data_IF_590629554064
#
_entry.id   IF_590629554064
#
_cell.length_a   1.000
_cell.length_b   1.000
_cell.length_c   1.000
_cell.angle_alpha   90.00
_cell.angle_beta   90.00
_cell.angle_gamma   90.00
#
_symmetry.space_group_name_H-M   'P 1'
#
loop_
_entity.id
_entity.type
_entity.pdbx_description
1 polymer ?
#
# COMPACT_ATOMS: atom_id res chain seq x y z
N UNK A 1 -3.73 3.32 2.57
CA UNK A 1 -2.39 2.24 2.93
C UNK A 1 -1.56 2.52 2.03
N UNK A 2 -2.07 2.70 0.56
CA UNK A 2 -1.12 3.11 -0.48
C UNK A 2 -0.25 4.22 -0.28
N UNK A 3 -1.05 5.62 -0.14
CA UNK A 3 -0.54 6.71 0.08
C UNK A 3 0.65 6.78 1.13
N UNK A 4 -0.13 6.09 2.75
CA UNK A 4 1.11 5.59 3.42
C UNK A 4 2.53 4.88 3.06
N UNK A 5 2.26 3.70 2.12
CA UNK A 5 3.36 2.97 1.61
C UNK A 5 4.05 4.05 0.58
N UNK A 6 3.35 4.55 -0.37
CA UNK A 6 4.29 5.29 -1.41
C UNK A 6 5.31 6.58 -0.76
N UNK A 7 4.56 6.68 -0.03
CA UNK A 7 5.27 8.15 0.78
C UNK A 7 6.79 7.50 1.38
N UNK A 8 6.76 6.24 2.19
CA UNK A 8 7.07 5.63 3.14
C UNK A 8 8.67 5.05 1.94
N UNK A 9 8.35 4.53 0.88
CA UNK A 9 8.80 4.53 0.04
C UNK A 9 9.78 5.48 -0.54
N UNK A 10 9.30 6.24 -0.74
CA UNK A 10 9.99 7.66 -1.61
C UNK A 10 10.98 8.15 -0.43
N UNK A 11 10.21 8.71 0.56
CA UNK A 11 11.14 8.92 1.83
C UNK A 11 12.56 8.43 2.15
N UNK A 12 11.84 7.10 2.45
CA UNK A 12 13.06 6.30 2.47
C UNK A 12 14.71 6.12 1.60
N UNK A 13 13.84 5.95 0.44
CA UNK A 13 14.81 5.98 -0.88
C UNK A 13 15.27 7.53 -1.46
N UNK A 14 14.41 8.43 -0.75
CA UNK A 14 15.43 10.15 -1.09
C UNK A 14 16.79 10.39 0.41
N UNK A 15 16.51 9.31 1.54
CA UNK A 15 17.41 9.28 2.21
C UNK A 15 18.23 8.66 2.12
N UNK A 16 18.06 7.39 1.63
CA UNK A 16 18.95 6.17 1.47
C UNK A 16 20.16 6.65 0.01
N UNK A 17 19.45 6.83 -0.59
CA UNK A 17 20.41 7.66 -1.87
C UNK A 17 20.90 9.08 -1.48
N UNK A 18 20.96 9.69 -0.46
CA UNK A 18 22.25 10.55 -0.64
C UNK A 18 23.28 9.97 0.25
N UNK A 19 23.27 8.53 0.79
CA UNK A 19 24.66 7.64 1.08
C UNK A 19 25.37 6.47 0.09
N UNK A 20 26.52 6.21 0.74
CA UNK A 20 27.04 5.28 0.23
C UNK A 20 26.84 4.06 1.48
N UNK A 21 26.95 2.46 0.90
CA UNK A 21 27.57 1.62 1.30
C UNK A 21 29.19 1.21 1.50
N UNK A 22 29.09 0.11 2.78
CA UNK A 22 30.78 0.19 2.63
C UNK A 22 30.98 -0.44 0.85
N UNK A 23 30.52 -0.80 0.35
CA UNK A 23 30.73 -1.37 -1.03
C UNK A 23 29.94 -0.89 -1.95
N UNK A 24 31.02 -0.32 -3.32
CA UNK A 24 30.33 0.21 -4.75
C UNK A 24 30.49 -0.82 -5.41
N UNK A 25 29.37 -0.18 -6.35
CA UNK A 25 28.68 -1.03 -7.34
C UNK A 25 29.23 -1.43 -8.44
N UNK A 26 29.53 -2.72 -8.86
CA UNK A 26 30.10 -3.07 -10.44
C UNK A 26 29.04 -2.87 -11.02
N UNK A 27 28.09 -3.45 -10.85
CA UNK A 27 27.21 -3.26 -12.50
C UNK A 27 25.58 -2.47 -11.16
N UNK A 28 24.84 -1.90 -11.64
CA UNK A 28 23.61 -1.19 -10.90
C UNK A 28 22.38 -1.14 -12.03
N UNK A 29 21.93 -1.46 -12.15
CA UNK A 29 20.31 -1.25 -12.97
C UNK A 29 19.27 -0.45 -11.88
N UNK A 30 18.87 0.78 -12.51
CA UNK A 30 17.48 0.78 -11.81
C UNK A 30 16.36 0.20 -11.80
N UNK A 31 15.61 0.29 -10.62
CA UNK A 31 14.20 -0.94 -10.91
C UNK A 31 13.07 -0.04 -11.60
N UNK A 32 12.96 1.42 -11.50
CA UNK A 32 12.09 1.89 -12.28
C UNK A 32 12.05 1.96 -13.92
N UNK A 33 11.09 1.94 -14.85
CA UNK A 33 11.12 1.89 -16.43
C UNK A 33 10.85 3.66 -16.48
N UNK A 34 10.95 4.22 -17.20
CA UNK A 34 10.03 5.67 -17.97
C UNK A 34 9.43 4.89 -19.36
N UNK A 35 8.22 5.75 -19.39
CA UNK A 35 7.49 5.53 -20.27
C UNK A 35 8.01 5.96 -21.52
N UNK A 36 8.96 7.14 -21.22
CA UNK A 36 9.81 7.79 -22.67
C UNK A 36 10.95 8.25 -22.21
N UNK A 37 12.42 7.50 -22.93
CA UNK A 37 13.49 7.63 -22.92
C UNK A 37 13.75 9.17 -22.94
N UNK A 38 12.88 9.86 -24.07
CA UNK A 38 13.23 11.72 -24.29
C UNK A 38 12.54 12.10 -23.90
N UNK A 39 11.81 11.97 -22.83
CA UNK A 39 10.69 12.85 -22.24
C UNK A 39 11.73 13.51 -20.77
N UNK A 40 11.46 14.43 -20.51
CA UNK A 40 11.78 15.42 -19.10
C UNK A 40 11.31 13.93 -17.96
N UNK A 41 12.60 13.75 -17.21
CA UNK A 41 12.14 13.05 -16.17
C UNK A 41 11.47 13.39 -15.31
N UNK A 42 10.94 14.20 -14.69
CA UNK A 42 9.63 15.27 -14.03
C UNK A 42 8.32 14.28 -15.10
N UNK A 43 8.23 14.12 -15.97
CA UNK A 43 7.52 14.26 -16.74
C UNK A 43 7.22 12.52 -17.49
N UNK A 44 7.83 11.50 -16.99
CA UNK A 44 8.28 10.54 -17.87
C UNK A 44 8.09 9.47 -17.15
N UNK A 45 6.47 9.48 -16.73
CA UNK A 45 6.01 8.53 -15.90
C UNK A 45 6.25 7.96 -14.72
N UNK A 46 7.12 7.93 -13.95
CA UNK A 46 7.78 7.73 -12.86
C UNK A 46 6.96 7.70 -11.94
N UNK A 47 6.86 6.85 -10.83
CA UNK A 47 5.97 6.99 -9.96
C UNK A 47 6.59 8.10 -8.67
N UNK A 48 7.72 8.42 -8.47
CA UNK A 48 8.06 9.25 -7.67
C UNK A 48 9.17 10.32 -8.66
N UNK A 49 8.47 11.14 -9.01
CA UNK A 49 9.34 12.11 -9.87
C UNK A 49 10.42 13.09 -9.66
N UNK A 50 11.60 12.60 -10.02
CA UNK A 50 12.56 13.79 -9.30
C UNK A 50 12.18 15.21 -9.98
N UNK A 51 13.08 16.22 -8.75
CA UNK A 51 13.17 17.81 -9.51
C UNK A 51 14.18 18.15 -9.47
N UNK A 52 14.28 19.33 -10.19
CA UNK A 52 16.12 20.39 -10.21
C UNK A 52 16.44 20.12 -9.34
N UNK A 53 18.09 19.49 -9.77
CA UNK A 53 19.06 19.60 -8.44
C UNK A 53 20.33 18.82 -9.17
N UNK A 54 20.91 18.03 -8.49
CA UNK A 54 22.17 17.35 -8.41
C UNK A 54 22.00 16.03 -7.88
N UNK A 55 23.27 15.28 -8.74
CA UNK A 55 23.54 14.16 -7.28
C UNK A 55 25.18 13.93 -7.66
N UNK A 56 25.60 13.18 -6.84
CA UNK A 56 27.42 13.11 -7.11
C UNK A 56 27.50 11.11 -7.68
N UNK A 57 28.27 11.42 -8.18
CA UNK A 57 28.50 9.80 -8.14
C UNK A 57 30.42 9.81 -8.27
N UNK A 58 30.19 8.69 -7.26
CA UNK A 58 32.49 8.68 -6.81
C UNK A 58 32.76 7.18 -7.57
N UNK A 59 33.41 7.23 -8.10
CA UNK A 59 34.12 6.32 -9.12
C UNK A 59 35.55 5.77 -8.19
N UNK A 60 35.85 4.60 -7.18
CA UNK A 60 36.31 4.21 -6.61
C UNK A 60 37.30 3.57 -7.74
N UNK A 61 38.85 3.76 -7.27
CA UNK A 61 39.61 2.57 -7.89
C UNK A 61 39.90 1.54 -6.86
N UNK A 62 39.85 0.21 -7.05
CA UNK A 62 40.01 -0.71 -5.95
C UNK A 62 41.73 -1.36 -6.10
N UNK A 63 42.52 -1.22 -6.74
CA UNK A 63 44.15 -1.10 -6.99
C UNK A 63 44.36 0.53 -5.93
N UNK A 64 44.26 1.57 -6.21
CA UNK A 64 44.91 2.68 -5.73
C UNK A 64 43.93 3.26 -4.28
N UNK A 65 42.70 2.69 -4.32
CA UNK A 65 41.98 3.08 -3.24
C UNK A 65 41.52 5.07 -3.90
N UNK A 66 42.01 5.19 -4.56
CA UNK A 66 41.39 7.05 -5.45
C UNK A 66 39.95 7.03 -5.75
N UNK A 67 39.44 7.79 -5.42
CA UNK A 67 38.18 8.16 -5.17
C UNK A 67 38.02 9.42 -6.16
N UNK A 68 36.94 9.28 -7.34
CA UNK A 68 36.73 10.76 -8.46
C UNK A 68 35.96 10.87 -8.09
N UNK A 69 35.02 11.71 -7.75
CA UNK A 69 33.71 12.25 -7.86
C UNK A 69 33.19 13.45 -8.68
N UNK A 70 32.33 13.22 -9.03
CA UNK A 70 31.64 13.57 -10.34
C UNK A 70 30.25 14.48 -9.89
N UNK A 71 29.81 15.67 -10.00
CA UNK A 71 28.53 16.23 -9.76
C UNK A 71 28.15 15.93 -11.00
N UNK A 72 26.91 15.61 -11.01
CA UNK A 72 25.59 15.34 -11.99
C UNK A 72 24.31 16.12 -12.26
N UNK A 73 24.25 17.16 -12.90
CA UNK A 73 23.52 18.29 -12.83
C UNK A 73 22.31 17.78 -13.20
N UNK A 74 20.83 17.54 -12.76
CA UNK A 74 19.52 17.44 -13.27
C UNK A 74 18.75 18.81 -13.31
N UNK A 75 18.60 19.31 -14.63
CA UNK A 75 17.95 20.33 -15.15
C UNK A 75 16.29 19.57 -14.96
N UNK A 76 15.23 20.46 -14.39
CA UNK A 76 13.59 19.88 -14.18
C UNK A 76 13.23 21.52 -13.36
N UNK A 77 14.08 22.55 -14.34
CA UNK A 77 13.40 23.63 -13.63
C UNK A 77 11.83 24.67 -14.06
N UNK A 78 11.62 23.62 -15.73
CA UNK A 78 10.53 24.61 -16.25
C UNK A 78 10.83 25.27 -16.63
N UNK A 79 12.10 26.22 -16.74
CA UNK A 79 12.47 27.64 -17.52
C UNK A 79 12.42 27.73 -19.15
N UNK A 80 13.02 26.36 -19.50
CA UNK A 80 13.06 25.44 -20.59
C UNK A 80 12.68 24.19 -21.07
N UNK A 81 11.27 23.80 -20.63
CA UNK A 81 11.04 22.54 -21.05
C UNK A 81 11.55 21.69 -22.16
N UNK A 82 12.18 22.20 -23.31
CA UNK A 82 12.76 21.81 -24.06
C UNK A 82 14.39 20.72 -23.96
N UNK A 83 14.47 21.53 -22.74
CA UNK A 83 15.96 21.35 -22.78
C UNK A 83 16.11 20.66 -21.10
N UNK A 84 14.73 20.19 -20.76
CA UNK A 84 14.98 19.32 -19.12
C UNK A 84 15.30 18.21 -19.74
N UNK A 85 15.81 17.49 -18.28
CA UNK A 85 17.10 16.35 -18.53
C UNK A 85 16.14 15.03 -18.76
N UNK A 86 16.10 14.53 -19.79
CA UNK A 86 15.49 13.34 -20.34
C UNK A 86 16.45 12.19 -19.87
N UNK A 87 15.84 10.52 -19.86
CA UNK A 87 16.35 9.78 -19.33
C UNK A 87 18.15 9.56 -20.47
N UNK A 88 17.55 9.87 -21.92
CA UNK A 88 19.07 9.91 -22.33
C UNK A 88 19.94 11.01 -22.51
N UNK A 89 19.30 11.94 -22.13
CA UNK A 89 20.63 12.90 -21.31
C UNK A 89 21.08 13.00 -20.81
N UNK A 90 20.71 11.88 -19.32
CA UNK A 90 21.11 11.58 -18.33
C UNK A 90 22.19 10.46 -18.76
N UNK A 91 21.57 9.71 -19.09
CA UNK A 91 22.93 8.40 -19.86
C UNK A 91 23.85 8.94 -20.72
N UNK A 92 24.11 10.53 -21.10
CA UNK A 92 24.73 10.90 -22.02
C UNK A 92 25.69 11.79 -20.96
N UNK A 93 25.16 12.22 -19.61
CA UNK A 93 25.73 12.42 -18.74
C UNK A 93 26.79 11.87 -18.06
N UNK A 94 26.18 10.78 -17.67
CA UNK A 94 26.74 9.58 -17.17
C UNK A 94 27.84 8.98 -18.13
N UNK A 95 27.57 9.17 -19.26
CA UNK A 95 28.99 8.57 -20.19
C UNK A 95 30.02 9.75 -20.18
N UNK A 96 29.89 10.82 -20.07
CA UNK A 96 30.71 12.04 -19.56
C UNK A 96 31.88 11.68 -17.81
N UNK A 97 31.14 10.44 -17.63
CA UNK A 97 32.08 10.41 -15.96
C UNK A 97 32.74 9.00 -16.86
N UNK A 98 34.54 9.19 -15.84
CA UNK A 98 35.43 8.20 -16.26
C UNK A 98 34.82 6.82 -15.93
N UNK A 99 35.59 5.77 -16.36
CA UNK A 99 35.53 4.30 -15.36
C UNK A 99 33.81 4.23 -15.56
N UNK A 100 33.21 4.72 -16.16
CA UNK A 100 31.92 4.21 -15.98
C UNK A 100 30.86 4.08 -17.39
N UNK A 101 30.52 3.35 -17.64
CA UNK A 101 29.38 2.98 -18.82
C UNK A 101 27.72 3.53 -18.22
N UNK A 102 26.91 3.87 -19.10
CA UNK A 102 25.32 4.43 -19.01
C UNK A 102 24.50 3.36 -20.01
N UNK A 103 23.89 2.89 -19.38
CA UNK A 103 23.26 2.22 -20.75
C UNK A 103 21.71 2.08 -20.60
N UNK A 104 20.88 2.20 -21.31
CA UNK A 104 19.27 1.81 -21.37
C UNK A 104 18.91 0.94 -21.73
N UNK A 105 18.29 0.23 -20.83
CA UNK A 105 17.52 -1.56 -21.27
C UNK A 105 16.39 -1.25 -22.44
N UNK A 106 16.25 -2.67 -22.27
CA UNK A 106 14.80 -3.01 -23.44
C UNK A 106 13.96 -2.48 -22.94
N UNK A 107 13.78 -2.64 -21.88
CA UNK A 107 12.46 -2.23 -20.70
C UNK A 107 12.25 -0.60 -20.16
N UNK A 108 13.47 0.17 -20.38
CA UNK A 108 13.77 1.64 -20.42
C UNK A 108 13.95 1.87 -19.13
N UNK A 109 15.17 1.44 -18.91
CA UNK A 109 15.89 1.59 -17.48
C UNK A 109 17.07 2.01 -17.54
N UNK A 110 17.70 2.66 -16.68
CA UNK A 110 19.05 3.25 -16.65
C UNK A 110 19.67 2.00 -15.82
N UNK A 111 21.34 1.91 -16.47
CA UNK A 111 21.57 0.55 -15.93
C UNK A 111 23.51 1.56 -16.47
N UNK A 112 24.14 1.54 -15.05
CA UNK A 112 25.39 1.59 -15.13
C UNK A 112 26.23 0.45 -14.42
N UNK A 113 27.35 0.33 -15.51
CA UNK A 113 28.51 -0.33 -15.47
C UNK A 113 29.70 0.08 -14.94
N UNK A 114 30.93 -0.03 -13.99
CA UNK A 114 31.98 0.26 -13.64
C UNK A 114 33.00 -0.63 -14.33
N UNK A 115 33.80 0.33 -15.11
CA UNK A 115 35.23 -0.36 -15.92
C UNK A 115 35.60 -1.91 -14.56
N UNK A 116 36.54 -2.69 -15.30
CA UNK A 116 36.89 -3.62 -14.41
C UNK A 116 38.23 -2.86 -13.78
N UNK A 117 38.03 -3.09 -12.39
CA UNK A 117 38.99 -2.62 -11.26
C UNK A 117 38.69 -1.31 -10.35
N UNK A 118 37.08 -1.04 -10.79
CA UNK A 118 36.50 0.55 -10.50
C UNK A 118 35.00 -0.06 -9.80
N UNK A 119 34.37 0.34 -8.29
CA UNK A 119 33.48 0.33 -8.13
C UNK A 119 32.65 1.85 -8.25
N UNK A 120 31.37 2.05 -7.87
CA UNK A 120 30.12 3.35 -8.66
C UNK A 120 29.92 3.57 -6.79
N UNK A 121 29.83 4.36 -6.49
CA UNK A 121 28.82 4.82 -4.83
C UNK A 121 28.02 6.48 -5.84
N UNK A 122 27.36 6.55 -4.75
CA UNK A 122 26.73 7.98 -4.81
C UNK A 122 26.13 8.52 -4.02
N UNK A 123 25.96 9.67 -3.69
CA UNK A 123 25.99 10.49 -2.81
C UNK A 123 25.23 12.15 -3.32
N UNK A 124 24.74 12.68 -2.39
CA UNK A 124 24.19 14.21 -2.42
C UNK A 124 23.39 14.37 -3.36
N UNK A 125 22.53 13.33 -3.25
CA UNK A 125 20.99 13.43 -4.52
C UNK A 125 20.20 14.65 -3.55
N UNK A 126 20.04 15.86 -4.14
CA UNK A 126 19.31 16.55 -4.32
C UNK A 126 17.58 16.93 -5.05
N UNK A 127 18.72 15.84 -6.08
CA UNK A 127 17.05 15.90 -7.81
C UNK A 127 16.47 14.51 -7.40
N UNK A 128 16.42 13.72 -5.93
CA UNK A 128 15.79 12.56 -5.93
C UNK A 128 15.53 11.93 -6.84
N UNK A 129 16.30 11.86 -8.18
CA UNK A 129 16.37 10.97 -9.82
C UNK A 129 17.22 9.97 -9.21
N UNK A 130 17.55 9.27 -8.67
CA UNK A 130 18.32 8.46 -7.66
C UNK A 130 17.08 7.19 -7.58
N UNK A 131 16.50 7.99 -6.69
CA UNK A 131 15.45 7.50 -5.95
C UNK A 131 14.26 7.20 -6.87
N UNK A 132 14.11 7.87 -7.71
CA UNK A 132 12.75 8.25 -8.97
C UNK A 132 13.17 6.53 -10.15
N UNK A 133 14.90 6.38 -10.27
CA UNK A 133 14.73 5.37 -11.30
C UNK A 133 15.24 4.65 -10.16
N UNK A 134 15.39 4.42 -9.45
CA UNK A 134 15.43 3.80 -8.23
C UNK A 134 16.78 2.62 -8.06
N UNK A 135 17.59 3.33 -8.35
CA UNK A 135 19.43 3.34 -8.13
C UNK A 135 19.93 3.47 -6.91
N UNK A 136 20.28 2.60 -6.28
CA UNK A 136 21.27 2.77 -4.70
C UNK A 136 19.56 3.02 -3.94
N UNK A 137 18.68 2.21 -4.25
CA UNK A 137 17.75 2.31 -3.34
C UNK A 137 17.55 1.40 -2.75
N UNK A 138 16.74 1.32 -1.31
CA UNK A 138 16.64 0.25 0.09
C UNK A 138 15.20 -0.62 -0.78
N UNK A 139 14.10 0.40 -0.75
CA UNK A 139 12.81 0.20 -1.00
C UNK A 139 12.48 -0.24 -2.67
N UNK A 140 11.66 -1.00 -3.24
CA UNK A 140 10.93 -1.47 -4.63
C UNK A 140 10.23 -1.35 -4.65
N UNK A 141 8.88 -1.21 -5.55
CA UNK A 141 7.84 -0.85 -5.38
C UNK A 141 6.90 0.10 -5.09
N UNK A 142 6.03 0.75 -5.70
CA UNK A 142 5.18 2.04 -5.61
C UNK A 142 4.14 1.97 -4.38
N UNK A 143 3.64 1.03 -4.19
CA UNK A 143 2.37 1.14 -3.29
C UNK A 143 2.03 0.21 -2.37
N UNK A 144 1.47 -0.09 -1.75
CA UNK A 144 1.26 -1.49 -0.38
C UNK A 144 0.88 -2.60 -1.01
N UNK A 145 0.72 -2.88 -2.67
CA UNK A 145 0.71 -4.33 -2.98
C UNK A 145 1.72 -4.88 -3.44
N UNK A 146 3.05 -4.24 -3.64
CA UNK A 146 4.11 -4.28 -4.35
C UNK A 146 5.22 -3.91 -3.65
N UNK A 147 5.33 -3.27 -2.50
CA UNK A 147 6.66 -2.91 -1.56
C UNK A 147 7.65 -4.18 -1.48
N UNK A 148 8.72 -4.12 -1.74
CA UNK A 148 9.82 -4.90 -1.26
C UNK A 148 10.90 -4.63 -0.71
N UNK A 149 11.72 -5.63 -0.54
CA UNK A 149 13.47 -5.06 -0.44
C UNK A 149 14.13 -4.97 -1.78
N UNK A 150 15.24 -4.52 -1.66
CA UNK A 150 16.52 -4.78 -2.90
C UNK A 150 16.61 -5.54 -3.17
N UNK A 151 16.67 -6.26 -3.83
CA UNK A 151 17.45 -7.82 -3.64
C UNK A 151 18.85 -7.31 -3.75
N UNK A 152 19.39 -6.06 -4.75
CA UNK A 152 21.09 -6.41 -3.90
C UNK A 152 21.31 -5.82 -2.96
N UNK A 153 20.92 -5.24 -1.82
CA UNK A 153 20.65 -4.48 -0.63
C UNK A 153 20.91 -5.71 0.47
N UNK A 154 19.80 -6.41 0.04
CA UNK A 154 18.97 -7.95 1.05
C UNK A 154 20.33 -9.09 0.62
N UNK A 155 20.69 -8.92 -0.43
CA UNK A 155 21.92 -10.25 -0.75
C UNK A 155 23.19 -10.22 -0.24
N UNK A 156 23.31 -8.67 -0.30
CA UNK A 156 24.52 -7.97 0.28
C UNK A 156 24.36 -6.78 1.38
N UNK A 157 24.43 -7.34 2.88
CA UNK A 157 24.22 -5.88 3.21
C UNK A 157 24.89 -4.73 2.95
N UNK A 158 26.23 -5.00 2.62
CA UNK A 158 27.79 -3.84 2.37
C UNK A 158 27.05 -2.46 1.27
N UNK A 159 26.16 -2.89 0.79
CA UNK A 159 25.34 -2.27 -0.49
C UNK A 159 24.26 -0.81 0.64
N UNK A 160 24.16 -1.79 1.74
CA UNK A 160 23.09 -0.92 2.43
C UNK A 160 23.79 0.72 2.91
N UNK A 161 23.28 1.44 2.19
CA UNK A 161 24.10 3.35 2.29
C UNK A 161 23.91 4.11 3.75
N UNK A 162 24.74 3.56 4.67
CA UNK A 162 24.69 3.98 6.08
C UNK A 162 25.45 5.28 6.32
N UNK A 163 26.71 5.58 5.47
CA UNK A 163 26.89 6.93 5.52
C UNK A 163 27.18 7.99 3.99
N UNK A 164 27.90 9.47 4.46
CA UNK A 164 27.95 10.00 3.28
C UNK A 164 29.04 10.74 3.20
N UNK A 165 29.96 10.15 2.54
CA UNK A 165 31.61 10.52 2.86
C UNK A 165 32.24 10.29 3.72
N UNK A 166 31.69 10.10 4.90
CA UNK A 166 32.89 9.84 5.75
C UNK A 166 33.88 8.90 6.51
N UNK A 167 33.86 7.77 5.09
CA UNK A 167 34.76 6.71 5.09
C UNK A 167 33.62 5.01 5.68
N UNK A 168 33.99 4.72 6.06
CA UNK A 168 33.40 2.97 6.37
C UNK A 168 33.07 3.25 7.75
N UNK A 169 33.12 4.43 8.92
CA UNK A 169 33.03 4.29 10.15
C UNK A 169 31.38 5.15 10.26
N UNK A 170 31.05 6.00 8.90
CA UNK A 170 30.35 6.90 8.85
C UNK A 170 29.00 6.01 8.71
N UNK A 171 27.96 6.57 9.94
CA UNK A 171 26.42 5.92 9.84
C UNK A 171 25.93 7.40 10.37
N UNK A 172 26.09 8.44 9.86
CA UNK A 172 24.92 9.75 9.93
C UNK A 172 24.07 9.65 8.84
N UNK A 173 24.05 8.88 7.66
CA UNK A 173 22.74 8.70 7.07
C UNK A 173 21.83 7.65 7.51
N UNK A 174 22.94 6.60 8.15
CA UNK A 174 21.80 5.66 9.24
C UNK A 174 20.93 6.48 10.14
N UNK A 175 21.57 7.51 10.70
CA UNK A 175 20.82 8.39 11.81
C UNK A 175 19.69 9.39 11.32
N UNK A 176 19.57 9.50 9.85
CA UNK A 176 18.81 10.08 9.41
C UNK A 176 17.83 8.83 9.07
N UNK A 177 17.99 7.82 8.10
CA UNK A 177 17.32 7.14 8.10
C UNK A 177 16.31 6.63 9.42
N UNK A 178 16.60 6.32 11.06
CA UNK A 178 16.54 6.19 12.20
C UNK A 178 14.54 7.43 12.62
N UNK A 179 15.68 8.80 11.80
CA UNK A 179 14.61 9.93 12.56
C UNK A 179 13.65 10.23 11.47
N UNK A 180 13.64 9.77 10.33
CA UNK A 180 12.45 10.58 9.26
C UNK A 180 11.25 10.02 9.71
N UNK A 181 10.68 8.96 10.42
CA UNK A 181 9.16 8.27 10.61
C UNK A 181 8.72 9.00 11.64
N UNK A 182 9.53 9.79 12.40
CA UNK A 182 9.37 11.18 13.43
C UNK A 182 8.97 12.71 12.64
N UNK A 183 9.49 12.74 11.23
CA UNK A 183 9.56 14.09 10.74
C UNK A 183 8.38 14.64 10.13
N UNK A 184 7.44 15.87 10.17
CA UNK A 184 6.61 15.87 9.61
C UNK A 184 6.90 16.09 7.98
N UNK A 185 5.71 15.37 7.24
CA UNK A 185 6.13 15.54 5.82
C UNK A 185 4.80 16.02 5.43
N UNK A 186 5.16 17.38 4.23
CA UNK A 186 4.24 17.75 3.31
C UNK A 186 3.12 17.33 2.62
N UNK A 187 3.91 15.90 1.53
CA UNK A 187 2.74 15.45 1.36
C UNK A 187 1.84 14.32 2.16
N UNK A 188 2.09 14.30 3.26
CA UNK A 188 1.07 13.77 4.13
C UNK A 188 0.63 14.64 5.21
N UNK A 189 0.27 16.11 4.60
CA UNK A 189 -0.50 17.34 5.65
C UNK A 189 0.14 17.62 7.06
N UNK A 190 1.55 17.56 7.00
CA UNK A 190 2.49 18.08 7.69
C UNK A 190 2.26 17.26 9.04
N UNK A 191 1.93 15.88 8.96
CA UNK A 191 2.30 14.93 9.50
C UNK A 191 3.37 14.01 9.39
N UNK A 192 4.03 13.68 10.31
CA UNK A 192 4.61 12.34 10.71
C UNK A 192 4.21 10.95 9.76
N UNK A 193 4.96 10.28 9.46
CA UNK A 193 4.82 8.91 8.86
C UNK A 193 3.99 7.84 10.35
N UNK A 194 4.44 7.79 11.47
CA UNK A 194 4.28 7.04 12.98
C UNK A 194 2.84 8.02 12.58
N UNK A 195 2.00 9.58 12.69
CA UNK A 195 1.27 10.15 13.19
C UNK A 195 -0.22 9.92 11.99
N UNK A 196 0.28 9.50 10.72
CA UNK A 196 -0.91 9.30 9.62
C UNK A 196 -1.02 8.22 9.66
N UNK A 197 0.02 6.74 10.17
CA UNK A 197 -0.38 5.85 10.62
C UNK A 197 -1.17 5.50 11.90
N UNK A 198 -0.64 5.92 12.90
CA UNK A 198 -1.90 6.34 14.32
C UNK A 198 -3.51 6.50 14.17
N UNK A 199 -3.08 7.97 12.89
CA UNK A 199 -4.80 8.76 12.86
C UNK A 199 -5.42 6.99 11.65
N UNK A 200 -5.01 6.85 10.44
CA UNK A 200 -5.12 6.09 10.02
C UNK A 200 -6.00 4.74 11.01
N UNK A 201 -5.01 4.09 11.68
CA UNK A 201 -6.04 3.06 12.09
C UNK A 201 -6.49 3.64 13.04
N UNK A 202 -6.68 4.22 13.60
CA UNK A 202 -8.03 5.27 14.49
C UNK A 202 -9.14 5.35 13.56
N UNK A 203 -8.69 5.50 12.31
CA UNK A 203 -10.33 6.35 12.05
C UNK A 203 -11.18 5.22 11.80
N UNK A 204 -10.41 4.08 10.94
CA UNK A 204 -10.63 2.61 10.93
C UNK A 204 -11.38 1.86 12.13
N UNK A 205 -10.80 2.19 13.38
CA UNK A 205 -11.49 1.60 14.25
C UNK A 205 -13.14 2.65 14.93
N UNK A 206 -12.43 3.65 14.44
CA UNK A 206 -14.18 4.64 15.05
C UNK A 206 -15.37 3.86 13.81
N UNK A 207 -14.89 3.80 12.59
CA UNK A 207 -15.55 3.64 11.39
C UNK A 207 -16.31 1.95 11.84
N UNK A 208 -15.45 1.25 12.54
CA UNK A 208 -15.68 -0.14 12.38
C UNK A 208 -16.49 -0.01 13.52
N UNK A 209 -16.27 0.99 14.63
CA UNK A 209 -17.38 0.52 15.79
C UNK A 209 -18.31 1.54 15.51
N UNK A 210 -18.52 2.10 14.76
CA UNK A 210 -19.81 2.90 14.20
C UNK A 210 -20.54 1.83 13.42
N UNK A 211 -20.00 1.03 12.68
CA UNK A 211 -20.50 0.30 11.73
C UNK A 211 -21.29 -0.50 12.84
N UNK A 212 -20.48 -1.12 13.28
CA UNK A 212 -20.90 -2.38 14.64
C UNK A 212 -21.90 -1.87 15.33
N UNK A 213 -22.19 -0.40 15.46
CA UNK A 213 -23.57 0.30 16.36
C UNK A 213 -24.64 -0.03 15.59
N UNK A 214 -24.29 0.09 14.28
CA UNK A 214 -25.79 0.61 13.36
C UNK A 214 -26.14 -0.72 13.32
N UNK A 215 -25.26 -1.49 13.03
CA UNK A 215 -25.95 -3.39 12.57
C UNK A 215 -26.46 -3.80 13.93
N UNK A 216 -26.03 -3.57 15.40
CA UNK A 216 -26.54 -4.16 16.23
C UNK A 216 -27.74 -3.12 16.44
N UNK A 217 -28.17 -2.17 16.18
CA UNK A 217 -29.15 -1.60 15.97
C UNK A 217 -30.64 -2.04 14.84
N UNK A 218 -29.59 -2.04 13.80
CA UNK A 218 -30.99 -3.01 12.94
C UNK A 218 -31.20 -4.66 13.00
N UNK A 219 -30.24 -5.12 13.94
CA UNK A 219 -30.64 -6.60 14.72
C UNK A 219 -31.80 -6.23 15.05
N UNK A 220 -31.64 -5.52 16.47
CA UNK A 220 -32.32 -5.08 17.88
C UNK A 220 -33.75 -4.97 16.79
N UNK A 221 -34.17 -3.67 15.69
CA UNK A 221 -35.35 -3.54 14.93
C UNK A 221 -35.59 -4.38 14.53
N UNK A 222 -35.01 -5.97 13.30
CA UNK A 222 -35.44 -6.94 12.95
C UNK A 222 -35.83 -7.46 13.98
N UNK A 223 -35.57 -8.03 15.01
CA UNK A 223 -36.21 -8.80 16.39
C UNK A 223 -37.34 -8.27 16.55
N UNK A 224 -37.56 -6.89 16.78
CA UNK A 224 -38.75 -6.11 17.31
C UNK A 224 -39.87 -6.50 16.28
N UNK A 225 -39.63 -5.63 14.80
CA UNK A 225 -40.46 -6.57 13.69
C UNK A 225 -41.27 -7.89 13.91
N UNK A 226 -40.08 -8.62 13.98
CA UNK A 226 -40.10 -10.48 13.81
C UNK A 226 -41.22 -10.79 15.50
N UNK A 227 -41.15 -10.12 16.22
CA UNK A 227 -41.79 -9.87 17.49
C UNK A 227 -43.38 -9.64 17.13
N UNK A 228 -43.14 -8.56 16.75
CA UNK A 228 -44.55 -8.08 16.12
C UNK A 228 -45.10 -8.95 15.34
N UNK A 229 -44.85 -9.09 14.23
CA UNK A 229 -45.23 -10.32 13.20
C UNK A 229 -45.75 -11.53 14.20
N UNK A 230 -45.19 -12.07 15.18
CA UNK A 230 -45.31 -13.02 15.98
C UNK A 230 -46.59 -12.74 16.74
N UNK A 231 -46.59 -11.77 17.58
CA UNK A 231 -48.24 -11.27 18.10
C UNK A 231 -49.44 -10.87 16.68
N UNK A 232 -48.95 -10.60 15.78
CA UNK A 232 -50.34 -10.72 14.54
C UNK A 232 -50.75 -11.70 14.11
N UNK A 233 -49.60 -12.76 13.66
CA UNK A 233 -49.75 -13.87 13.38
C UNK A 233 -49.74 -15.73 14.36
N UNK A 234 -49.29 -15.29 15.34
CA UNK A 234 -49.09 -16.28 16.26
C UNK A 234 -50.83 -16.45 16.54
N UNK A 235 -50.63 -17.66 16.65
CA UNK A 235 -52.08 -18.37 16.69
C UNK A 235 -51.86 -19.19 18.51
N UNK A 236 -53.04 -19.07 19.38
CA UNK A 236 -52.91 -19.29 20.77
C UNK A 236 -53.10 -20.89 20.23
N UNK A 237 -52.19 -21.89 20.76
CA UNK A 237 -52.67 -23.17 20.69
C UNK A 237 -53.56 -23.42 21.70
N UNK A 238 -53.31 -22.82 22.90
CA UNK A 238 -54.72 -22.74 23.96
C UNK A 238 -56.22 -22.59 23.54
N UNK A 239 -56.01 -21.37 22.64
CA UNK A 239 -57.43 -21.21 22.12
C UNK A 239 -57.69 -22.14 20.97
N UNK A 240 -56.87 -22.16 19.85
CA UNK A 240 -57.03 -23.58 19.18
C UNK A 240 -57.71 -24.82 20.15
N UNK A 241 -56.70 -25.51 20.85
CA UNK A 241 -57.43 -26.03 21.65
C UNK A 241 -58.93 -26.19 22.67
N UNK A 242 -58.57 -24.83 22.87
CA UNK A 242 -60.23 -25.17 23.56
C UNK A 242 -61.45 -24.89 21.84
N UNK A 243 -61.06 -24.60 21.09
CA UNK A 243 -61.86 -24.84 19.88
C UNK A 243 -62.11 -26.02 19.40
N UNK A 244 -60.98 -26.88 19.32
CA UNK A 244 -60.96 -28.31 19.27
C UNK A 244 -61.56 -28.97 20.00
N UNK A 245 -61.52 -28.58 21.42
CA UNK A 245 -62.41 -29.37 22.31
C UNK A 245 -63.73 -28.93 22.10
N UNK A 246 -64.11 -27.93 22.09
CA UNK A 246 -65.19 -27.22 21.40
C UNK A 246 -66.23 -27.92 20.62
N UNK A 247 -65.82 -27.73 19.80
CA UNK A 247 -66.20 -28.77 18.38
C UNK A 247 -66.16 -29.85 18.72
N UNK A 248 -65.18 -30.96 19.22
CA UNK A 248 -65.04 -32.20 19.94
C UNK A 248 -66.72 -32.48 20.30
N UNK A 249 -66.91 -31.63 21.47
CA UNK A 249 -68.43 -31.41 22.64
C UNK A 249 -69.87 -31.12 21.55
N UNK A 250 -69.17 -30.13 20.57
CA UNK A 250 -70.65 -29.95 19.73
C UNK A 250 -70.95 -31.19 18.58
N UNK A 251 -69.76 -32.33 18.45
CA UNK A 251 -70.17 -33.27 17.55
C UNK A 251 -70.52 -34.39 18.14
N UNK A 252 -69.97 -34.56 19.46
CA UNK A 252 -70.76 -35.71 20.70
C UNK A 252 -72.03 -35.38 20.71
N UNK A 253 -72.38 -33.90 21.16
CA UNK A 253 -73.98 -33.43 21.13
C UNK A 253 -74.50 -33.81 20.10
N UNK A 254 -74.31 -33.81 18.63
CA UNK A 254 -74.81 -33.76 17.61
C UNK A 254 -74.95 -35.42 17.58
N UNK A 255 -74.04 -36.37 17.35
CA UNK A 255 -74.31 -37.42 17.31
C UNK A 255 -75.16 -38.05 18.59
N UNK A 256 -75.03 -37.86 19.75
CA UNK A 256 -76.18 -38.18 20.75
C UNK A 256 -77.57 -37.88 20.13
N UNK A 257 -77.61 -36.48 19.64
CA UNK A 257 -78.99 -36.19 18.80
C UNK A 257 -79.76 -36.94 17.71
N UNK A 258 -78.43 -37.72 16.82
CA UNK A 258 -79.08 -38.14 15.75
C UNK A 258 -79.41 -39.78 16.41
N UNK A 259 -78.18 -40.47 17.55
CA UNK A 259 -78.82 -41.63 17.78
C UNK A 259 -80.35 -41.22 18.41
N UNK A 260 -80.63 -40.49 19.52
CA UNK A 260 -82.38 -40.30 20.11
C UNK A 260 -83.53 -40.39 18.94
N UNK A 261 -82.93 -39.64 17.64
CA UNK A 261 -83.63 -39.20 16.66
C UNK A 261 -84.00 -40.49 16.15
N UNK A 262 -82.76 -41.34 15.79
CA UNK A 262 -82.40 -42.78 14.97
C UNK A 262 -83.63 -43.85 16.11
N UNK A 263 -83.72 -43.48 17.47
CA UNK A 263 -84.43 -44.22 18.48
C UNK A 263 -85.83 -43.73 18.27
N UNK A 264 -86.24 -42.75 17.87
CA UNK A 264 -87.64 -42.58 17.98
C UNK A 264 -87.87 -42.56 16.21
N UNK A 265 -87.41 -42.39 15.17
CA UNK A 265 -87.74 -43.31 14.00
C UNK A 265 -87.90 -44.90 14.12
N UNK A 266 -86.93 -45.83 15.17
CA UNK A 266 -87.00 -46.93 14.85
C UNK A 266 -88.37 -47.60 15.82
N UNK A 267 -88.81 -46.44 17.12
CA UNK A 267 -89.74 -46.34 17.74
C UNK A 267 -91.41 -46.40 16.78
N UNK A 268 -90.83 -45.07 15.81
CA UNK A 268 -92.51 -45.05 14.78
C UNK A 268 -92.03 -46.19 13.65
N UNK A 269 -91.27 -47.17 13.27
CA UNK A 269 -91.33 -47.77 12.70
C UNK A 269 -91.89 -49.26 12.78
N UNK A 270 -91.73 -49.32 13.66
CA UNK A 270 -92.24 -50.87 15.06
C UNK A 270 -93.32 -50.50 15.45
N UNK A 271 -94.41 -49.80 14.73
CA UNK A 271 -96.07 -49.53 14.70
C UNK A 271 -96.38 -49.86 13.57
#
# INVERSE_FOLDING_TARGET
>A
LDTFTSHFIQLFNSIHTQGEGLQGFTDVTGTYAVDDVNQPLSNAGLAFPPQHGSFEVKVKNLQTGLIETQTINIDLDGIDPTNDTSLDDLKTLLNGVGNITATITADRKLKLTAADGYEISFANDTSNVLAGLGLNTFFTGTDSSNIAVNSVVSGNPNFFATGRGGGPADGSNAVELAQFFDQAQTGLGNLSLNQYYINTVSTVAQESASEQAISDGFATYRDSLSSQRAQYTGVSLDEEAINVMQLQRAYQATARMITTADELFNILLNI
#
